data_IF_795949410560
#
_entry.id   IF_795949410560
#
_cell.length_a   1.000
_cell.length_b   1.000
_cell.length_c   1.000
_cell.angle_alpha   90.00
_cell.angle_beta   90.00
_cell.angle_gamma   90.00
#
_symmetry.space_group_name_H-M   'P 1'
#
loop_
_entity.id
_entity.type
_entity.pdbx_description
1 polymer ?
#
# COMPACT_ATOMS: atom_id res chain seq x y z
N UNK A 1 -25.48 -22.60 -4.46
CA UNK A 1 -24.06 -23.49 -3.48
C UNK A 1 -25.01 -25.08 -3.19
N UNK A 2 -26.17 -24.75 -2.85
CA UNK A 2 -26.37 -26.62 -2.13
C UNK A 2 -26.91 -27.08 -3.49
N UNK A 3 -27.54 -26.78 -5.01
CA UNK A 3 -27.36 -27.39 -6.15
C UNK A 3 -26.46 -28.09 -7.02
N UNK A 4 -24.75 -27.55 -6.04
CA UNK A 4 -23.67 -28.53 -6.67
C UNK A 4 -23.14 -29.80 -6.10
N UNK A 5 -24.26 -29.96 -5.05
CA UNK A 5 -24.59 -31.71 -4.91
C UNK A 5 -25.16 -32.35 -5.42
N UNK A 6 -25.83 -32.18 -6.51
CA UNK A 6 -26.40 -33.01 -7.39
C UNK A 6 -26.05 -32.99 -8.88
N UNK A 7 -25.66 -34.00 -9.53
CA UNK A 7 -24.66 -33.85 -10.28
C UNK A 7 -24.97 -33.51 -11.63
N UNK A 8 -26.73 -33.39 -12.07
CA UNK A 8 -26.70 -33.33 -13.05
C UNK A 8 -27.23 -31.50 -13.30
N UNK A 9 -27.49 -30.98 -12.30
CA UNK A 9 -27.93 -30.06 -12.08
C UNK A 9 -26.86 -28.48 -11.96
N UNK A 10 -25.38 -28.92 -11.12
CA UNK A 10 -24.92 -28.28 -10.73
C UNK A 10 -24.11 -27.00 -11.83
N UNK A 11 -24.65 -27.09 -12.91
CA UNK A 11 -24.45 -25.93 -13.93
C UNK A 11 -25.06 -24.58 -13.78
N UNK A 12 -26.19 -24.92 -13.15
CA UNK A 12 -27.14 -23.81 -12.94
C UNK A 12 -26.51 -23.18 -11.48
N UNK A 13 -25.60 -23.40 -10.63
CA UNK A 13 -25.04 -22.91 -9.73
C UNK A 13 -23.79 -21.54 -10.16
N UNK A 14 -23.61 -21.83 -11.40
CA UNK A 14 -22.22 -20.67 -11.56
C UNK A 14 -22.95 -19.79 -12.29
N UNK A 15 -24.19 -19.55 -12.12
CA UNK A 15 -24.65 -18.66 -13.02
C UNK A 15 -25.10 -17.36 -11.43
N UNK A 16 -25.11 -17.78 -10.30
CA UNK A 16 -25.50 -17.11 -9.39
C UNK A 16 -24.13 -16.42 -8.60
N UNK A 17 -23.11 -17.05 -8.77
CA UNK A 17 -21.67 -17.55 -8.34
C UNK A 17 -20.77 -16.07 -9.33
N UNK A 18 -21.50 -16.15 -10.52
CA UNK A 18 -20.78 -15.32 -11.56
C UNK A 18 -21.10 -14.05 -11.16
N UNK A 19 -22.61 -13.84 -11.03
CA UNK A 19 -23.34 -12.64 -10.98
C UNK A 19 -22.69 -11.77 -9.35
N UNK A 20 -22.69 -12.52 -8.10
CA UNK A 20 -21.93 -12.43 -6.65
C UNK A 20 -20.53 -11.75 -7.26
N UNK A 21 -19.69 -12.99 -7.50
CA UNK A 21 -18.28 -12.23 -7.94
C UNK A 21 -18.12 -11.28 -8.90
N UNK A 22 -18.97 -10.82 -10.42
CA UNK A 22 -18.82 -9.87 -10.76
C UNK A 22 -19.46 -9.18 -10.89
N UNK A 23 -21.06 -8.54 -9.22
CA UNK A 23 -21.21 -7.27 -9.34
C UNK A 23 -20.03 -6.97 -7.63
N UNK A 24 -19.83 -8.03 -7.16
CA UNK A 24 -18.58 -7.62 -6.22
C UNK A 24 -17.40 -6.75 -6.44
N UNK A 25 -16.96 -7.57 -7.76
CA UNK A 25 -15.65 -7.45 -8.30
C UNK A 25 -15.61 -5.79 -8.69
N UNK A 26 -17.20 -5.59 -9.58
CA UNK A 26 -17.15 -3.90 -10.09
C UNK A 26 -17.29 -3.02 -8.75
N UNK A 27 -17.80 -3.76 -7.75
CA UNK A 27 -18.21 -2.57 -6.89
C UNK A 27 -16.93 -2.19 -6.35
N UNK A 28 -16.00 -3.34 -5.84
CA UNK A 28 -14.64 -3.27 -5.53
C UNK A 28 -14.09 -2.14 -6.59
N UNK A 29 -13.97 -2.51 -7.51
CA UNK A 29 -12.86 -1.87 -8.63
C UNK A 29 -13.64 -0.42 -8.30
N UNK A 30 -14.86 -0.10 -8.37
CA UNK A 30 -15.36 1.11 -8.09
C UNK A 30 -14.97 1.89 -6.78
N UNK A 31 -14.89 1.54 -5.49
CA UNK A 31 -14.60 1.66 -4.78
C UNK A 31 -12.87 1.60 -4.67
N UNK A 32 -11.84 1.42 -4.84
CA UNK A 32 -10.79 0.92 -5.41
C UNK A 32 -10.10 2.36 -5.89
N UNK A 33 -10.76 2.54 -6.31
CA UNK A 33 -11.03 3.73 -8.05
C UNK A 33 -11.03 4.91 -7.24
N UNK A 34 -12.40 5.18 -6.98
CA UNK A 34 -12.64 6.68 -6.38
C UNK A 34 -11.68 6.70 -5.02
N UNK A 35 -11.54 5.65 -4.33
CA UNK A 35 -10.90 6.04 -2.50
C UNK A 35 -9.45 6.02 -3.17
N UNK A 36 -8.58 5.09 -3.52
CA UNK A 36 -7.27 4.73 -3.39
C UNK A 36 -6.33 5.21 -4.62
N UNK A 37 -7.18 4.88 -5.74
CA UNK A 37 -6.42 5.40 -7.00
C UNK A 37 -6.34 7.06 -7.06
N UNK A 38 -7.52 7.29 -6.70
CA UNK A 38 -8.00 9.30 -7.11
C UNK A 38 -6.60 9.98 -5.71
N UNK A 39 -6.76 9.34 -4.08
CA UNK A 39 -6.25 9.59 -3.54
C UNK A 39 -4.46 9.76 -3.63
N UNK A 40 -4.36 8.55 -4.31
CA UNK A 40 -2.81 8.27 -5.02
C UNK A 40 -2.26 9.21 -5.59
N UNK A 41 -3.00 9.58 -6.77
CA UNK A 41 -2.91 10.77 -7.35
C UNK A 41 -2.91 11.93 -7.27
N UNK A 42 -3.54 11.94 -6.27
CA UNK A 42 -3.68 13.71 -5.69
C UNK A 42 -2.27 13.60 -4.53
N UNK A 43 -2.19 12.67 -4.21
CA UNK A 43 -0.73 12.43 -3.12
C UNK A 43 0.55 12.54 -4.32
N UNK A 44 0.31 12.06 -5.38
CA UNK A 44 1.72 12.34 -6.13
C UNK A 44 1.66 13.41 -6.67
N UNK A 45 0.63 14.74 -6.61
CA UNK A 45 0.44 15.93 -7.31
C UNK A 45 1.12 16.44 -6.42
N UNK A 46 1.79 16.58 -5.47
CA UNK A 46 2.42 17.46 -4.32
C UNK A 46 3.52 17.93 -4.62
N UNK A 47 4.00 19.42 -4.85
CA UNK A 47 4.90 20.25 -5.14
C UNK A 47 6.33 19.72 -4.37
N UNK A 48 7.41 19.76 -5.19
CA UNK A 48 8.53 19.16 -5.26
C UNK A 48 8.99 20.14 -3.65
N UNK A 49 8.98 21.49 -4.07
CA UNK A 49 9.23 22.24 -3.33
C UNK A 49 8.26 23.22 -2.74
N UNK A 50 7.86 22.75 -1.21
CA UNK A 50 6.85 23.69 -0.58
C UNK A 50 7.33 23.69 0.79
N UNK A 51 7.52 25.27 0.84
CA UNK A 51 8.29 26.06 1.76
C UNK A 51 7.34 26.02 3.27
N UNK A 52 6.26 26.12 2.37
CA UNK A 52 4.50 26.37 3.40
C UNK A 52 4.76 25.02 4.01
N UNK A 53 4.44 24.13 3.34
CA UNK A 53 4.34 22.12 4.39
C UNK A 53 5.30 21.63 5.03
N UNK A 54 6.54 22.35 5.06
CA UNK A 54 7.83 22.09 5.57
C UNK A 54 7.56 22.79 6.84
N UNK A 55 7.20 24.11 6.93
CA UNK A 55 7.55 25.32 7.94
C UNK A 55 5.99 24.72 9.02
N UNK A 56 4.94 23.62 8.19
CA UNK A 56 4.12 23.39 8.99
C UNK A 56 3.96 22.31 10.10
N UNK A 57 4.68 21.87 8.91
CA UNK A 57 5.42 20.19 10.03
C UNK A 57 6.38 19.94 11.14
N UNK A 58 7.11 21.40 10.57
CA UNK A 58 8.22 21.86 11.96
C UNK A 58 7.25 22.21 13.28
N UNK A 59 6.50 23.05 13.09
CA UNK A 59 5.35 23.15 14.23
C UNK A 59 4.64 22.24 14.88
N UNK A 60 4.71 21.33 14.00
CA UNK A 60 3.98 19.52 14.86
C UNK A 60 4.47 18.97 15.73
N UNK A 61 5.86 19.31 15.70
CA UNK A 61 6.78 18.46 16.90
C UNK A 61 7.04 19.43 17.75
N UNK A 62 6.52 19.37 18.87
CA UNK A 62 6.92 19.75 20.27
C UNK A 62 8.07 19.40 20.75
N UNK A 63 8.76 19.08 20.00
CA UNK A 63 10.42 18.92 20.11
C UNK A 63 11.14 19.28 19.52
N UNK A 64 12.01 20.69 19.37
CA UNK A 64 12.98 21.14 18.73
C UNK A 64 14.22 20.41 18.62
N UNK A 65 14.33 19.99 17.46
CA UNK A 65 15.37 19.45 17.02
C UNK A 65 15.13 18.85 15.43
N UNK A 66 16.60 19.55 15.05
CA UNK A 66 16.94 19.45 13.48
C UNK A 66 16.06 19.89 12.75
N UNK A 67 15.58 21.30 12.37
CA UNK A 67 15.53 21.98 10.95
C UNK A 67 16.15 21.39 9.75
N UNK A 68 17.09 20.62 9.88
CA UNK A 68 17.70 20.50 8.84
C UNK A 68 17.28 18.69 8.32
N UNK A 69 16.87 18.08 9.18
CA UNK A 69 16.80 16.35 8.88
C UNK A 69 15.33 15.87 8.77
N UNK A 70 14.69 16.87 8.89
CA UNK A 70 13.03 16.96 8.32
C UNK A 70 13.16 17.75 7.10
N UNK A 71 13.32 18.45 6.98
CA UNK A 71 13.81 19.32 5.34
C UNK A 71 14.16 17.86 4.38
N UNK A 72 15.64 17.49 5.12
CA UNK A 72 15.99 16.54 4.16
C UNK A 72 15.31 15.18 3.61
N UNK A 73 14.56 14.61 4.88
CA UNK A 73 13.92 13.86 4.58
C UNK A 73 12.33 14.09 3.72
N UNK A 74 11.55 14.99 3.87
CA UNK A 74 10.69 15.83 3.00
C UNK A 74 10.90 15.69 1.53
N UNK A 75 12.57 16.17 1.51
CA UNK A 75 12.80 16.22 -0.20
C UNK A 75 13.16 15.01 -0.87
N UNK A 76 14.27 13.98 -0.34
CA UNK A 76 14.03 12.95 -0.52
C UNK A 76 13.01 12.09 -0.16
N UNK A 77 11.98 12.13 0.71
CA UNK A 77 10.78 10.94 0.10
C UNK A 77 9.98 12.24 -0.92
N UNK A 78 9.96 12.83 -1.41
CA UNK A 78 9.25 13.62 -2.87
C UNK A 78 10.17 13.06 -3.92
N UNK A 79 11.46 12.63 -3.72
CA UNK A 79 12.20 12.50 -5.13
C UNK A 79 12.23 11.13 -5.01
N UNK A 80 12.33 10.02 -4.32
CA UNK A 80 11.88 8.75 -4.13
C UNK A 80 10.38 8.52 -4.74
N UNK A 81 9.55 9.51 -4.47
CA UNK A 81 8.06 8.97 -5.01
C UNK A 81 8.11 9.62 -6.68
N UNK A 82 8.91 10.62 -7.02
CA UNK A 82 8.83 11.06 -8.09
C UNK A 82 9.86 9.60 -9.58
N UNK A 83 11.14 9.28 -8.69
CA UNK A 83 11.48 8.57 -9.56
C UNK A 83 11.04 7.12 -9.25
N UNK A 84 10.71 6.64 -7.93
CA UNK A 84 10.47 5.64 -7.58
C UNK A 84 9.23 5.47 -8.81
N UNK A 85 8.15 5.77 -8.45
CA UNK A 85 6.80 6.09 -9.61
C UNK A 85 6.92 5.94 -10.84
N UNK A 86 8.31 6.74 -11.11
CA UNK A 86 8.54 6.64 -13.08
C UNK A 86 9.72 5.16 -13.04
N UNK A 87 10.12 4.96 -12.70
CA UNK A 87 11.01 3.63 -12.47
C UNK A 87 10.06 2.66 -12.45
N UNK A 88 9.18 2.55 -11.73
CA UNK A 88 7.91 1.19 -11.61
C UNK A 88 6.84 1.27 -12.93
N UNK A 89 6.50 2.86 -13.24
CA UNK A 89 5.84 2.57 -14.64
C UNK A 89 6.96 2.09 -15.81
N UNK A 90 7.96 2.49 -16.32
CA UNK A 90 8.96 1.95 -16.80
C UNK A 90 9.02 0.58 -16.93
N UNK A 91 9.22 -0.03 -15.55
CA UNK A 91 9.03 -1.56 -15.37
C UNK A 91 7.76 -2.26 -15.95
N UNK A 92 6.34 -1.56 -15.59
CA UNK A 92 5.12 -2.09 -16.18
C UNK A 92 5.06 -1.99 -17.18
N UNK A 93 5.61 -0.88 -18.20
CA UNK A 93 5.08 -0.39 -19.79
C UNK A 93 5.68 -1.84 -20.51
N UNK A 94 4.79 -2.77 -20.48
CA UNK A 94 4.96 -4.06 -21.50
C UNK A 94 5.26 -3.78 -23.08
N UNK A 95 4.71 -2.71 -23.55
CA UNK A 95 4.92 -2.04 -24.98
C UNK A 95 6.24 -1.74 -25.79
N UNK A 96 7.54 -1.76 -24.42
CA UNK A 96 8.68 -1.30 -25.52
C UNK A 96 9.62 -2.53 -25.14
N UNK A 97 10.53 -3.41 -25.92
CA UNK A 97 11.38 -4.21 -25.57
C UNK A 97 12.30 -3.15 -24.13
N UNK A 98 12.73 -3.88 -23.51
CA UNK A 98 14.18 -3.90 -22.17
C UNK A 98 15.19 -3.84 -22.96
N UNK A 99 15.68 -2.84 -23.85
CA UNK A 99 16.72 -2.92 -24.35
C UNK A 99 17.39 -1.28 -24.20
N UNK A 100 18.99 -1.16 -24.00
CA UNK A 100 19.65 -0.11 -23.36
C UNK A 100 18.98 0.70 -21.82
N UNK A 101 19.25 1.89 -22.02
CA UNK A 101 19.14 2.59 -20.99
C UNK A 101 17.54 2.60 -20.26
N UNK A 102 16.45 2.26 -21.02
CA UNK A 102 15.26 2.07 -20.56
C UNK A 102 15.50 0.74 -19.79
N UNK A 103 15.94 -0.74 -19.75
CA UNK A 103 16.10 -1.71 -19.74
C UNK A 103 17.26 -1.54 -18.11
N UNK A 104 17.85 -0.45 -17.74
CA UNK A 104 18.50 -0.31 -16.82
C UNK A 104 17.42 0.68 -15.79
N UNK A 105 16.66 1.88 -16.02
CA UNK A 105 15.82 2.18 -15.77
C UNK A 105 14.41 1.11 -14.92
N UNK A 106 14.11 -0.01 -16.05
CA UNK A 106 13.10 -1.05 -15.33
C UNK A 106 14.00 -2.15 -14.26
N UNK A 107 15.17 -1.91 -14.00
CA UNK A 107 15.69 -2.75 -13.48
C UNK A 107 15.56 -2.19 -11.95
N UNK A 108 16.22 -1.33 -12.09
CA UNK A 108 15.62 -0.16 -10.56
C UNK A 108 13.92 -0.35 -10.57
N UNK A 109 13.22 0.16 -11.25
CA UNK A 109 11.99 -0.75 -11.04
C UNK A 109 11.82 -1.73 -9.87
N UNK A 110 12.38 -2.75 -10.75
CA UNK A 110 12.05 -3.97 -10.08
C UNK A 110 12.55 -3.93 -8.28
N UNK A 111 13.74 -3.64 -8.10
CA UNK A 111 13.87 -3.04 -6.79
C UNK A 111 13.32 -2.50 -5.88
N UNK A 112 12.21 -1.48 -6.66
CA UNK A 112 11.53 -0.83 -6.14
C UNK A 112 10.54 -1.38 -5.44
N UNK A 113 9.98 -2.06 -6.63
CA UNK A 113 8.84 -2.70 -6.22
C UNK A 113 8.95 -3.73 -5.29
N UNK A 114 9.85 -4.63 -5.39
CA UNK A 114 10.16 -6.16 -4.34
C UNK A 114 10.05 -5.35 -2.86
N UNK A 115 11.05 -4.08 -2.70
CA UNK A 115 11.19 -3.62 -1.55
C UNK A 115 9.54 -2.75 -0.81
N UNK A 116 8.82 -2.30 -1.46
CA UNK A 116 7.48 -1.36 -1.46
C UNK A 116 6.50 -2.81 -1.26
N UNK A 117 6.33 -3.59 -1.57
CA UNK A 117 5.70 -5.37 -1.64
C UNK A 117 6.63 -5.56 -0.24
N UNK A 118 7.54 -5.76 0.13
CA UNK A 118 8.32 -6.66 1.33
C UNK A 118 7.37 -5.83 2.06
N UNK A 119 7.70 -4.02 2.46
CA UNK A 119 6.88 -3.75 3.17
C UNK A 119 5.56 -3.41 3.61
N UNK A 120 4.63 -3.42 2.55
CA UNK A 120 3.39 -3.81 2.65
C UNK A 120 2.98 -5.35 2.77
N UNK A 121 3.44 -6.56 2.64
CA UNK A 121 3.56 -7.64 3.31
C UNK A 121 3.94 -7.37 4.73
N UNK A 122 4.92 -7.07 5.42
CA UNK A 122 5.78 -6.96 6.68
C UNK A 122 4.38 -6.17 7.94
N UNK A 123 4.00 -5.36 7.45
CA UNK A 123 3.11 -3.97 7.64
C UNK A 123 1.84 -5.15 8.35
N UNK A 124 1.20 -5.98 7.26
CA UNK A 124 0.19 -6.65 7.57
C UNK A 124 0.79 -7.93 9.01
N UNK A 125 1.29 -8.39 8.14
CA UNK A 125 2.37 -9.66 9.41
C UNK A 125 2.40 -8.47 10.86
N UNK A 126 3.19 -7.56 10.92
CA UNK A 126 2.84 -6.48 12.10
C UNK A 126 2.18 -5.71 12.70
N UNK A 127 0.83 -5.52 12.33
CA UNK A 127 -0.37 -5.22 12.48
C UNK A 127 -0.69 -6.50 13.23
N UNK A 128 -0.73 -7.98 12.83
CA UNK A 128 -1.73 -9.08 13.83
C UNK A 128 -0.54 -9.83 14.42
N UNK A 129 0.82 -9.51 14.47
CA UNK A 129 1.39 -9.63 15.44
C UNK A 129 1.19 -8.87 16.78
N UNK A 130 1.52 -7.32 16.57
CA UNK A 130 0.87 -6.25 17.55
C UNK A 130 -0.34 -6.31 18.34
N UNK A 131 -1.27 -7.01 17.38
CA UNK A 131 -2.95 -6.95 17.96
C UNK A 131 -2.92 -8.48 19.01
N UNK A 132 -1.85 -9.60 18.57
CA UNK A 132 -1.89 -10.86 19.44
C UNK A 132 -1.00 -10.54 20.88
N UNK A 133 0.32 -9.85 20.07
CA UNK A 133 0.62 -9.30 21.91
C UNK A 133 0.06 -8.54 22.71
N UNK A 134 -1.16 -7.52 22.35
CA UNK A 134 -2.17 -6.72 22.96
C UNK A 134 -2.80 -7.42 23.25
N UNK A 135 -3.21 -8.63 23.18
CA UNK A 135 -4.34 -9.73 23.47
C UNK A 135 -3.73 -10.46 24.87
N UNK A 136 -2.56 -10.74 24.70
CA UNK A 136 -1.51 -11.59 25.55
C UNK A 136 -1.19 -10.89 26.54
N UNK A 137 -0.83 -9.70 26.56
CA UNK A 137 -0.69 -8.59 27.64
C UNK A 137 -2.09 -8.13 28.40
N UNK A 138 -3.36 -7.87 28.10
CA UNK A 138 -4.51 -7.99 28.71
C UNK A 138 -4.83 -9.46 29.31
N UNK A 139 -4.35 -10.72 29.16
CA UNK A 139 -4.89 -11.60 29.30
C UNK A 139 -3.99 -12.25 30.63
N UNK A 140 -2.53 -11.71 30.45
CA UNK A 140 -1.62 -12.14 31.86
C UNK A 140 -1.41 -11.10 32.25
N UNK A 141 -1.47 -9.75 32.00
CA UNK A 141 -1.57 -8.46 32.83
C UNK A 141 -3.14 -8.29 33.58
N UNK A 142 -3.71 -7.95 32.71
CA UNK A 142 -4.99 -7.14 33.39
C UNK A 142 -5.94 -8.51 34.16
N UNK A 143 -5.90 -9.14 33.46
CA UNK A 143 -6.50 -10.49 33.76
C UNK A 143 -6.18 -11.66 34.46
N UNK A 144 -4.82 -11.83 34.41
CA UNK A 144 -4.41 -12.99 35.19
C UNK A 144 -3.25 -12.36 36.50
N UNK A 145 -3.06 -11.21 36.35
CA UNK A 145 -1.95 -10.48 36.91
C UNK A 145 -0.41 -11.15 37.39
N UNK A 146 -0.03 -11.77 36.43
CA UNK A 146 1.08 -12.79 36.36
C UNK A 146 2.43 -11.54 36.20
N UNK A 147 1.97 -10.48 35.48
CA UNK A 147 3.12 -9.70 34.62
C UNK A 147 2.57 -8.02 35.28
N UNK A 148 3.12 -7.19 35.23
CA UNK A 148 2.89 -5.93 35.57
C UNK A 148 3.01 -4.97 34.39
#
# INVERSE_FOLDING_TARGET
MLLRLAPGIGWISRWPLAVVVGSTAGLYMVTYFQSNFLSQLQNTIIPIVDVNRINNLASTSAQGGLTADLWFAAYLGNFVLIFGTLAGLIYFYFSKEHKGALGGAAKVGIYFLMVTFGASFGYTVMSRMSLLIGRLYFLFGDWLHLIK
#
